data_IF_821104563665
#
_entry.id   IF_821104563665
#
_cell.length_a   1.000
_cell.length_b   1.000
_cell.length_c   1.000
_cell.angle_alpha   90.00
_cell.angle_beta   90.00
_cell.angle_gamma   90.00
#
_symmetry.space_group_name_H-M   'P 1'
#
loop_
_entity.id
_entity.type
_entity.pdbx_description
1 polymer ?
#
# COMPACT_ATOMS: atom_id res chain seq x y z
N UNK A 1 16.52 28.03 -28.26
CA UNK A 1 16.15 26.04 -27.90
C UNK A 1 17.23 25.15 -27.42
N UNK A 2 16.84 24.35 -26.44
CA UNK A 2 17.76 23.40 -26.13
C UNK A 2 17.84 22.62 -27.44
N UNK A 3 19.06 21.83 -27.60
CA UNK A 3 19.67 21.05 -28.66
C UNK A 3 18.73 19.88 -28.08
N UNK A 4 17.82 19.34 -29.02
CA UNK A 4 17.39 17.26 -28.35
C UNK A 4 18.88 16.58 -27.18
N UNK A 5 19.86 16.83 -27.98
CA UNK A 5 21.09 16.47 -27.28
C UNK A 5 21.39 16.85 -25.90
N UNK A 6 21.23 17.92 -25.88
CA UNK A 6 21.19 19.07 -24.67
C UNK A 6 20.22 18.33 -23.32
N UNK A 7 19.08 18.43 -23.74
CA UNK A 7 18.21 17.80 -23.04
C UNK A 7 18.51 16.47 -22.59
N UNK A 8 18.76 15.71 -23.45
CA UNK A 8 18.90 13.94 -23.17
C UNK A 8 19.93 13.82 -22.21
N UNK A 9 21.15 14.63 -21.92
CA UNK A 9 21.90 14.30 -21.30
C UNK A 9 21.35 15.46 -19.91
N UNK A 10 21.15 16.69 -20.00
CA UNK A 10 20.69 17.19 -18.80
C UNK A 10 19.18 15.92 -17.95
N UNK A 11 18.45 15.24 -18.74
CA UNK A 11 17.69 14.18 -18.19
C UNK A 11 18.58 12.73 -17.98
N UNK A 12 19.99 12.58 -18.02
CA UNK A 12 20.62 11.47 -17.77
C UNK A 12 21.66 12.12 -16.44
N UNK A 13 21.64 13.19 -16.67
CA UNK A 13 22.46 13.84 -14.78
C UNK A 13 21.59 13.58 -14.09
N UNK A 14 19.92 13.67 -14.14
CA UNK A 14 19.23 13.44 -12.91
C UNK A 14 19.45 11.79 -12.15
N UNK A 15 19.51 11.55 -13.35
CA UNK A 15 19.03 9.95 -13.36
C UNK A 15 20.71 9.27 -12.35
N UNK A 16 21.99 9.83 -13.26
CA UNK A 16 22.71 9.53 -12.21
C UNK A 16 22.75 10.20 -10.82
N UNK A 17 22.86 11.11 -10.43
CA UNK A 17 22.52 11.78 -9.53
C UNK A 17 21.56 10.68 -8.19
N UNK A 18 20.00 10.59 -8.50
CA UNK A 18 19.27 9.91 -7.75
C UNK A 18 19.86 8.48 -7.69
N UNK A 19 20.80 8.10 -8.99
CA UNK A 19 21.13 6.47 -8.56
C UNK A 19 22.00 6.40 -7.57
N UNK A 20 22.85 7.82 -7.74
CA UNK A 20 24.39 8.18 -6.52
C UNK A 20 23.91 7.86 -5.25
N UNK A 21 22.71 8.61 -4.88
CA UNK A 21 21.99 9.16 -3.59
C UNK A 21 21.73 7.64 -3.29
N UNK A 22 20.47 7.16 -3.84
CA UNK A 22 20.32 5.80 -3.68
C UNK A 22 21.04 4.63 -3.13
N UNK A 23 22.54 4.43 -4.36
CA UNK A 23 23.15 3.29 -3.48
C UNK A 23 24.50 3.42 -3.10
N UNK A 24 24.60 4.97 -2.87
CA UNK A 24 25.92 5.34 -2.37
C UNK A 24 25.43 6.03 -0.69
N UNK A 25 24.40 6.29 -0.46
CA UNK A 25 24.23 7.24 0.69
C UNK A 25 23.15 6.57 1.52
N UNK A 26 21.69 5.51 0.72
CA UNK A 26 20.82 4.61 1.78
C UNK A 26 21.10 3.16 1.82
N UNK A 27 22.19 3.00 0.67
CA UNK A 27 22.85 1.08 -0.05
C UNK A 27 21.57 0.14 -0.26
N UNK A 28 20.57 1.57 -0.91
CA UNK A 28 19.40 0.68 -1.18
C UNK A 28 20.32 0.56 -2.83
N UNK A 29 19.14 -0.75 -3.23
CA UNK A 29 19.14 -1.15 -4.65
C UNK A 29 18.30 -0.05 -5.76
N UNK A 30 19.12 0.54 -6.74
CA UNK A 30 18.43 1.76 -7.53
C UNK A 30 18.28 0.44 -8.84
N UNK A 31 16.87 0.42 -10.15
CA UNK A 31 16.95 -0.18 -11.22
C UNK A 31 16.29 0.99 -11.72
N UNK A 32 17.16 1.19 -13.10
CA UNK A 32 16.68 2.73 -14.02
C UNK A 32 15.76 1.76 -14.87
N UNK A 33 14.65 2.34 -15.22
CA UNK A 33 13.63 1.43 -15.94
C UNK A 33 13.54 1.89 -17.84
N UNK A 34 14.30 1.08 -18.60
CA UNK A 34 14.86 1.74 -19.68
C UNK A 34 14.09 1.05 -20.94
N UNK A 35 12.57 1.32 -20.36
CA UNK A 35 11.27 1.26 -21.91
C UNK A 35 10.08 2.39 -21.17
N UNK A 36 10.21 3.07 -21.69
CA UNK A 36 9.15 4.39 -21.75
C UNK A 36 7.92 3.88 -21.58
N UNK A 37 7.60 3.80 -20.17
CA UNK A 37 6.49 3.60 -19.80
C UNK A 37 5.73 4.87 -19.16
N UNK A 38 4.75 5.40 -19.53
CA UNK A 38 4.03 6.44 -18.47
C UNK A 38 4.57 7.58 -17.76
N UNK A 39 5.70 7.49 -17.75
CA UNK A 39 6.57 8.35 -16.67
C UNK A 39 7.33 7.71 -15.59
N UNK A 40 8.03 6.82 -15.43
CA UNK A 40 8.40 5.96 -14.34
C UNK A 40 9.81 5.82 -14.75
N UNK A 41 11.18 6.60 -14.12
CA UNK A 41 12.41 6.47 -14.96
C UNK A 41 13.06 5.36 -13.99
N UNK A 42 12.08 4.90 -12.74
CA UNK A 42 13.26 4.08 -12.19
C UNK A 42 12.47 3.45 -10.66
N UNK A 43 12.80 2.44 -10.78
CA UNK A 43 12.35 1.53 -9.34
C UNK A 43 13.61 1.24 -8.21
N UNK A 44 13.36 1.40 -6.63
CA UNK A 44 14.14 1.53 -5.48
C UNK A 44 13.53 0.52 -4.91
N UNK A 45 14.56 -0.12 -4.09
CA UNK A 45 14.43 -1.55 -3.24
C UNK A 45 14.87 -1.00 -2.65
N UNK A 46 14.13 -0.91 -1.01
CA UNK A 46 15.05 -0.72 0.17
C UNK A 46 15.62 -2.04 1.04
N UNK A 47 16.83 -1.20 1.22
CA UNK A 47 17.52 -2.51 2.31
C UNK A 47 17.48 -2.52 3.74
N UNK A 48 17.35 -3.54 4.68
CA UNK A 48 18.17 -2.98 5.51
C UNK A 48 19.58 -3.97 5.99
N UNK A 49 20.36 -4.05 6.69
CA UNK A 49 21.45 -4.57 6.59
C UNK A 49 22.01 -5.33 5.82
N UNK A 50 22.39 -4.83 4.52
CA UNK A 50 22.71 -5.32 3.27
C UNK A 50 21.81 -6.60 2.52
N UNK A 51 20.37 -6.54 3.10
CA UNK A 51 19.46 -7.41 2.58
C UNK A 51 18.11 -6.98 1.74
N UNK A 52 18.10 -7.04 0.34
CA UNK A 52 16.59 -6.73 -0.35
C UNK A 52 15.46 -7.01 1.13
N UNK A 53 14.12 -6.11 1.31
CA UNK A 53 13.49 -6.03 2.21
C UNK A 53 12.12 -6.51 1.57
N UNK A 54 12.43 -6.64 -0.16
CA UNK A 54 11.04 -6.59 -1.07
C UNK A 54 10.49 -5.06 -1.22
N UNK A 55 10.55 -4.35 -0.28
CA UNK A 55 9.67 -3.12 -0.29
C UNK A 55 10.24 -1.90 -1.32
N UNK A 56 9.37 -1.88 -2.25
CA UNK A 56 9.82 -0.93 -3.80
C UNK A 56 8.96 0.09 -3.99
N UNK A 57 10.09 1.67 -4.28
CA UNK A 57 9.06 2.91 -4.39
C UNK A 57 9.60 3.12 -5.74
N UNK A 58 8.50 3.82 -6.30
CA UNK A 58 8.80 3.97 -8.03
C UNK A 58 9.20 5.43 -8.32
N UNK A 59 10.04 6.07 -9.06
CA UNK A 59 10.69 7.67 -9.46
C UNK A 59 9.70 7.74 -10.79
N UNK A 60 9.82 9.26 -10.50
CA UNK A 60 10.14 9.88 -11.40
C UNK A 60 10.85 11.34 -11.64
N UNK A 61 11.99 10.99 -12.38
CA UNK A 61 13.30 12.33 -12.15
C UNK A 61 13.03 13.00 -13.39
N UNK A 62 13.03 14.44 -12.63
CA UNK A 62 13.19 15.49 -13.61
C UNK A 62 14.53 16.14 -12.83
N UNK A 63 15.27 16.43 -14.50
CA UNK A 63 16.34 17.37 -14.26
C UNK A 63 16.37 18.20 -15.37
N UNK A 64 16.96 19.81 -14.67
CA UNK A 64 17.30 21.02 -14.88
C UNK A 64 16.86 22.35 -14.38
N UNK A 65 16.90 23.56 -14.30
CA UNK A 65 17.09 24.84 -13.73
C UNK A 65 15.60 25.21 -13.87
N UNK A 66 14.91 24.62 -14.51
CA UNK A 66 13.66 24.99 -14.89
C UNK A 66 12.62 24.77 -13.97
N UNK A 67 12.91 23.77 -13.09
CA UNK A 67 11.92 22.96 -12.18
C UNK A 67 11.71 23.95 -10.51
N UNK A 68 13.24 24.80 -10.49
CA UNK A 68 13.57 25.19 -9.46
C UNK A 68 13.41 27.10 -9.65
N UNK A 69 12.69 27.65 -11.04
CA UNK A 69 12.46 28.87 -11.46
C UNK A 69 10.90 29.12 -10.11
N UNK A 70 10.23 28.51 -10.09
CA UNK A 70 8.60 28.82 -9.35
C UNK A 70 8.94 28.44 -8.21
N UNK A 71 9.25 29.12 -7.50
CA UNK A 71 9.85 29.40 -5.90
C UNK A 71 8.69 30.20 -5.16
N UNK A 72 8.10 29.41 -4.32
CA UNK A 72 7.67 30.20 -3.08
C UNK A 72 8.29 30.23 -1.80
N UNK A 73 7.60 30.59 -0.37
CA UNK A 73 7.96 30.15 0.55
C UNK A 73 8.62 28.92 1.21
N UNK A 74 7.84 28.13 0.73
CA UNK A 74 7.69 26.41 1.18
C UNK A 74 8.74 25.64 0.20
N UNK A 75 9.23 26.34 -1.04
CA UNK A 75 9.73 25.85 -1.89
C UNK A 75 9.50 25.93 -2.86
N UNK A 76 9.70 24.50 -4.05
CA UNK A 76 9.36 24.73 -5.41
C UNK A 76 7.73 24.20 -6.33
N UNK A 77 7.48 24.83 -6.78
CA UNK A 77 5.93 24.08 -7.52
C UNK A 77 5.95 23.65 -8.69
N UNK A 78 6.14 22.50 -9.08
CA UNK A 78 5.88 21.23 -9.77
C UNK A 78 5.13 21.42 -10.97
N UNK A 79 4.50 21.43 -11.94
CA UNK A 79 3.55 21.17 -12.95
C UNK A 79 3.38 20.15 -13.71
N UNK A 80 2.19 19.05 -14.06
CA UNK A 80 2.41 18.13 -14.84
C UNK A 80 0.83 18.39 -15.36
N UNK A 81 1.58 16.86 -16.29
CA UNK A 81 -0.05 16.55 -17.20
C UNK A 81 -0.99 15.71 -16.19
N UNK A 82 -2.51 16.09 -16.44
CA UNK A 82 -3.47 15.29 -15.92
C UNK A 82 -3.35 13.62 -15.93
N UNK A 83 -2.80 12.97 -17.19
CA UNK A 83 -2.82 11.85 -17.18
C UNK A 83 -1.55 11.33 -16.60
N UNK A 84 -0.60 12.15 -15.86
CA UNK A 84 0.96 11.58 -14.91
C UNK A 84 -0.05 11.48 -13.77
N UNK A 85 -0.47 12.64 -13.52
CA UNK A 85 -1.15 12.45 -12.18
C UNK A 85 -2.40 11.09 -11.96
N UNK A 86 -3.22 10.97 -12.67
CA UNK A 86 -3.68 9.78 -12.53
C UNK A 86 -3.11 8.48 -12.83
N UNK A 87 -2.10 8.07 -13.81
CA UNK A 87 -1.22 6.68 -13.79
C UNK A 87 -0.47 6.81 -12.80
N UNK A 88 0.00 8.10 -11.57
CA UNK A 88 1.34 8.26 -10.45
C UNK A 88 -0.01 7.41 -9.35
N UNK A 89 -0.92 7.95 -8.97
CA UNK A 89 -1.25 7.70 -7.61
C UNK A 89 -2.43 6.47 -8.06
N UNK A 90 -2.32 5.90 -9.35
CA UNK A 90 -2.85 4.38 -9.40
C UNK A 90 -1.76 3.63 -9.34
N UNK A 91 -0.64 4.00 -9.07
CA UNK A 91 0.77 3.07 -9.27
C UNK A 91 0.07 2.48 -7.88
N UNK A 92 0.74 1.11 -7.77
CA UNK A 92 0.75 0.62 -6.43
C UNK A 92 2.29 0.23 -6.17
N UNK A 93 3.30 0.80 -6.71
CA UNK A 93 3.83 1.62 -5.69
C UNK A 93 4.11 2.65 -5.25
N UNK A 94 4.72 3.23 -4.15
CA UNK A 94 4.35 4.31 -3.72
C UNK A 94 5.31 5.28 -4.59
N UNK A 95 4.80 6.32 -5.34
CA UNK A 95 5.33 7.46 -6.47
C UNK A 95 6.16 8.74 -5.69
N UNK A 96 7.15 8.85 -5.96
CA UNK A 96 8.18 10.36 -5.87
C UNK A 96 8.34 10.68 -6.86
N UNK A 97 8.31 12.39 -7.07
CA UNK A 97 8.59 13.21 -7.32
C UNK A 97 10.26 13.42 -7.14
N UNK A 98 11.14 13.31 -7.92
CA UNK A 98 12.56 14.13 -8.00
C UNK A 98 12.91 14.98 -8.78
N UNK A 99 13.41 15.78 -7.78
CA UNK A 99 13.61 17.00 -9.00
C UNK A 99 15.08 17.38 -8.88
N UNK A 100 16.23 17.35 -9.71
CA UNK A 100 17.72 17.80 -9.97
C UNK A 100 18.25 18.81 -10.45
N UNK A 101 18.72 20.06 -10.09
CA UNK A 101 19.55 21.37 -10.46
C UNK A 101 20.63 20.77 -10.74
N UNK A 102 21.03 20.48 -11.96
CA UNK A 102 22.07 20.32 -12.49
C UNK A 102 23.52 21.23 -12.40
N UNK A 103 23.01 22.50 -12.25
CA UNK A 103 24.12 23.97 -11.78
C UNK A 103 24.31 23.87 -10.49
N UNK A 104 23.36 23.29 -9.35
CA UNK A 104 23.69 23.50 -7.99
C UNK A 104 24.21 22.17 -7.51
N UNK A 105 23.79 21.18 -7.69
CA UNK A 105 23.85 19.53 -7.53
C UNK A 105 22.59 19.34 -6.78
N UNK A 106 21.66 20.18 -6.18
CA UNK A 106 20.33 20.42 -5.21
C UNK A 106 19.34 18.89 -5.86
N UNK A 107 19.46 18.55 -5.30
CA UNK A 107 18.37 16.86 -5.44
C UNK A 107 17.03 17.14 -4.34
N UNK A 108 16.05 17.19 -4.88
CA UNK A 108 14.78 17.71 -3.76
C UNK A 108 13.61 16.31 -4.24
N UNK A 109 12.90 15.67 -2.89
CA UNK A 109 12.14 14.92 -3.19
C UNK A 109 10.58 15.14 -3.23
N UNK A 110 9.15 14.83 -4.07
CA UNK A 110 7.98 14.77 -2.95
C UNK A 110 7.64 13.80 -2.91
N UNK A 111 6.25 12.97 -2.29
CA UNK A 111 6.05 12.09 -2.53
C UNK A 111 4.72 12.92 -3.55
N UNK A 112 3.88 11.82 -4.57
CA UNK A 112 3.20 12.11 -5.70
C UNK A 112 1.84 10.98 -4.65
N UNK A 113 1.11 11.89 -4.02
CA UNK A 113 0.01 11.84 -3.56
C UNK A 113 -1.09 13.13 -3.69
N UNK A 114 -2.72 12.55 -4.15
CA UNK A 114 -3.77 13.31 -4.00
C UNK A 114 -3.99 14.52 -3.27
N UNK A 115 -3.76 14.55 -2.11
CA UNK A 115 -4.13 15.31 -1.16
C UNK A 115 -2.80 16.21 -1.00
N UNK A 116 -1.58 16.06 -1.41
CA UNK A 116 -0.90 16.91 -2.22
C UNK A 116 -0.51 18.21 -3.29
N UNK A 117 -1.55 17.57 -4.26
CA UNK A 117 -1.74 17.54 -5.34
C UNK A 117 -2.74 19.33 -5.69
N UNK A 118 -2.52 19.69 -6.73
CA UNK A 118 -3.60 20.82 -6.56
C UNK A 118 -4.14 20.92 -8.24
N UNK A 119 -5.33 20.44 -8.72
CA UNK A 119 -5.68 20.53 -9.88
C UNK A 119 -5.87 21.61 -10.26
N UNK A 120 -5.71 21.88 -11.78
CA UNK A 120 -5.55 23.02 -12.74
C UNK A 120 -6.76 22.98 -13.61
N UNK A 121 -6.90 23.59 -14.53
CA UNK A 121 -7.65 23.85 -15.62
C UNK A 121 -7.00 23.33 -16.91
N UNK A 122 -5.32 23.25 -16.64
CA UNK A 122 -4.45 22.82 -17.95
C UNK A 122 -3.30 21.56 -16.92
N UNK A 123 -3.86 20.86 -15.92
CA UNK A 123 -3.22 19.83 -15.17
C UNK A 123 -3.09 20.26 -13.97
N UNK A 124 -2.47 20.00 -13.22
CA UNK A 124 -2.39 20.07 -11.54
C UNK A 124 -0.50 20.77 -11.55
N UNK A 125 -0.34 20.95 -10.21
CA UNK A 125 0.78 21.37 -9.53
C UNK A 125 0.56 20.58 -8.36
N UNK A 126 2.14 20.26 -7.84
CA UNK A 126 2.48 19.73 -6.45
C UNK A 126 3.42 21.04 -5.88
N UNK A 127 3.80 21.12 -4.70
CA UNK A 127 4.97 22.34 -3.68
C UNK A 127 6.03 20.70 -3.43
N UNK A 128 7.11 21.08 -3.71
CA UNK A 128 8.01 20.38 -3.44
C UNK A 128 8.80 21.27 -2.31
N UNK A 129 9.56 20.91 -0.96
CA UNK A 129 9.51 21.87 0.05
C UNK A 129 11.03 21.82 -0.06
N UNK A 130 11.45 22.65 -0.13
CA UNK A 130 13.20 23.16 0.00
C UNK A 130 13.53 22.12 1.26
N UNK A 131 13.25 21.55 1.85
CA UNK A 131 13.61 20.98 3.41
C UNK A 131 13.83 19.24 2.92
N UNK A 132 12.88 19.09 1.41
CA UNK A 132 13.06 17.55 1.08
C UNK A 132 14.43 17.40 0.17
N UNK A 133 15.32 17.74 0.98
CA UNK A 133 16.57 17.28 0.18
C UNK A 133 16.76 15.63 0.29
N UNK A 134 17.01 15.59 -0.70
CA UNK A 134 17.15 14.22 -1.23
C UNK A 134 19.02 13.85 -0.60
N UNK A 135 19.18 13.27 0.45
CA UNK A 135 20.23 12.94 1.13
C UNK A 135 20.03 11.62 2.20
N UNK A 136 20.98 11.51 3.10
CA UNK A 136 20.91 10.24 3.87
C UNK A 136 20.00 10.34 4.89
N UNK A 137 19.70 11.79 5.40
CA UNK A 137 18.60 11.76 6.53
C UNK A 137 17.00 11.64 5.87
N UNK A 138 17.07 11.89 4.56
CA UNK A 138 15.73 11.09 3.83
C UNK A 138 15.20 10.14 3.95
N UNK A 139 16.12 9.32 4.00
CA UNK A 139 15.96 7.34 3.81
C UNK A 139 14.73 6.95 4.75
N UNK A 140 14.34 7.76 5.61
CA UNK A 140 13.50 7.08 6.48
C UNK A 140 11.85 7.13 5.96
N UNK A 141 11.64 9.07 5.46
CA UNK A 141 10.59 8.97 4.75
C UNK A 141 10.43 8.87 3.20
N UNK A 142 11.12 8.23 3.09
CA UNK A 142 11.12 7.67 1.80
C UNK A 142 10.81 5.68 2.03
N UNK A 143 11.47 5.46 2.87
CA UNK A 143 11.21 4.10 3.13
C UNK A 143 9.56 4.00 4.34
N UNK A 144 8.78 5.11 4.63
CA UNK A 144 8.11 4.76 4.65
C UNK A 144 6.99 4.81 3.46
N UNK A 145 6.14 3.03 3.25
CA UNK A 145 5.40 2.69 2.77
C UNK A 145 4.45 3.47 2.21
N UNK A 146 3.61 3.15 1.43
CA UNK A 146 2.22 3.62 1.14
C UNK A 146 1.99 4.46 2.20
N UNK A 147 1.53 5.45 2.38
CA UNK A 147 -0.13 5.87 3.32
C UNK A 147 -0.85 5.39 2.42
N UNK A 148 -1.13 3.83 2.77
CA UNK A 148 -2.33 3.24 3.48
C UNK A 148 -2.45 4.12 4.50
N UNK A 149 -3.55 4.70 4.15
CA UNK A 149 -4.44 5.24 5.72
C UNK A 149 -4.43 3.78 6.53
N UNK A 150 -5.01 4.39 7.65
CA UNK A 150 -5.09 3.05 8.43
C UNK A 150 -5.96 2.05 7.47
N UNK A 151 -7.28 2.36 7.06
CA UNK A 151 -7.84 1.31 6.17
C UNK A 151 -7.13 0.78 5.11
N UNK A 152 -7.23 1.14 4.65
CA UNK A 152 -5.91 0.97 3.51
C UNK A 152 -4.98 -0.45 4.04
N UNK A 153 -4.16 -0.42 5.33
CA UNK A 153 -3.55 -1.15 6.12
C UNK A 153 -4.38 -2.47 6.42
N UNK A 154 -5.41 -1.91 7.32
CA UNK A 154 -6.26 -3.05 7.80
C UNK A 154 -6.75 -3.92 6.27
N UNK A 155 -7.20 -3.32 5.13
CA UNK A 155 -7.86 -3.70 3.75
C UNK A 155 -6.84 -5.30 3.63
N UNK A 156 -5.16 -4.38 3.42
CA UNK A 156 -4.16 -5.38 2.90
C UNK A 156 -4.29 -6.59 4.08
N UNK A 157 -4.41 -6.37 5.19
CA UNK A 157 -3.58 -7.21 6.12
C UNK A 157 -4.97 -8.06 6.41
N UNK A 158 -6.61 -8.17 6.00
CA UNK A 158 -7.02 -8.96 5.68
C UNK A 158 -7.49 -9.94 4.55
N UNK A 159 -7.18 -9.10 3.42
CA UNK A 159 -6.76 -9.61 2.34
C UNK A 159 -5.55 -11.11 2.44
N UNK A 160 -4.61 -10.34 2.98
CA UNK A 160 -3.41 -11.22 2.63
C UNK A 160 -3.74 -12.28 4.04
N UNK A 161 -4.43 -12.05 5.05
CA UNK A 161 -4.70 -13.17 6.22
C UNK A 161 -6.27 -13.86 5.57
N UNK A 162 -6.86 -13.80 4.50
CA UNK A 162 -8.11 -14.35 4.35
C UNK A 162 -7.79 -15.98 4.81
N UNK A 163 -6.78 -16.97 4.18
CA UNK A 163 -6.86 -17.93 4.21
C UNK A 163 -6.94 -19.01 5.44
N UNK A 164 -5.96 -17.65 6.49
CA UNK A 164 -6.12 -17.85 7.82
C UNK A 164 -7.43 -17.71 8.84
N UNK A 165 -7.77 -16.58 8.27
CA UNK A 165 -8.83 -16.50 8.95
C UNK A 165 -10.08 -17.27 8.78
N UNK A 166 -10.07 -17.71 7.36
CA UNK A 166 -11.36 -19.03 7.04
C UNK A 166 -11.23 -20.08 8.42
N UNK A 167 -9.55 -20.10 8.65
CA UNK A 167 -9.61 -21.65 9.58
C UNK A 167 -10.39 -21.26 11.03
N UNK A 168 -10.89 -20.15 11.63
CA UNK A 168 -11.16 -19.62 13.05
C UNK A 168 -12.66 -19.66 12.61
N UNK A 169 -13.65 -19.30 11.21
CA UNK A 169 -14.83 -19.84 10.70
C UNK A 169 -15.48 -20.76 11.78
N UNK A 170 -15.66 -20.98 12.58
CA UNK A 170 -16.58 -21.71 13.76
C UNK A 170 -15.78 -22.56 14.76
N UNK A 171 -14.46 -21.99 15.01
CA UNK A 171 -13.32 -22.58 15.75
C UNK A 171 -12.95 -21.31 16.85
N UNK A 172 -12.23 -21.44 17.59
CA UNK A 172 -11.64 -20.81 18.62
C UNK A 172 -10.11 -21.13 18.95
N UNK A 173 -9.07 -20.62 18.85
CA UNK A 173 -8.30 -20.79 19.05
C UNK A 173 -7.51 -20.12 20.63
N UNK A 174 -6.34 -21.01 20.59
CA UNK A 174 -5.17 -20.22 21.53
C UNK A 174 -4.34 -19.65 20.90
N UNK A 175 -3.52 -18.42 20.76
CA UNK A 175 -2.54 -18.13 20.56
C UNK A 175 -1.69 -17.89 21.93
N UNK A 176 -0.06 -18.21 21.45
CA UNK A 176 0.78 -18.51 22.32
C UNK A 176 1.96 -17.74 21.95
N UNK A 177 2.37 -16.56 22.82
CA UNK A 177 3.66 -15.94 22.41
C UNK A 177 4.67 -16.30 23.67
N UNK A 178 5.79 -16.02 23.22
CA UNK A 178 7.22 -16.28 24.05
C UNK A 178 7.82 -15.19 23.77
N UNK A 179 7.75 -14.01 25.34
CA UNK A 179 8.66 -12.96 25.79
C UNK A 179 9.69 -13.42 26.25
N UNK A 180 11.08 -13.09 26.25
CA UNK A 180 12.83 -13.09 26.04
C UNK A 180 13.05 -11.86 26.81
N UNK A 181 13.31 -11.63 28.20
CA UNK A 181 13.54 -10.53 28.97
C UNK A 181 14.97 -9.82 28.80
N UNK A 182 15.71 -11.17 28.51
CA UNK A 182 16.98 -11.03 27.96
C UNK A 182 17.58 -10.66 26.85
N UNK A 183 16.57 -10.52 25.60
CA UNK A 183 16.78 -9.90 24.27
C UNK A 183 16.17 -8.41 23.50
N UNK A 184 17.02 -8.11 22.90
CA UNK A 184 16.50 -6.74 22.52
C UNK A 184 15.35 -6.86 21.58
N UNK A 185 14.76 -8.07 21.19
CA UNK A 185 13.71 -8.49 20.02
C UNK A 185 13.13 -9.25 21.33
N UNK A 186 11.83 -8.51 22.28
CA UNK A 186 11.22 -9.73 23.50
C UNK A 186 10.37 -10.79 22.92
N UNK A 187 9.24 -10.51 21.82
CA UNK A 187 8.13 -10.90 21.84
C UNK A 187 8.67 -12.15 20.29
N UNK A 188 8.49 -13.45 20.28
CA UNK A 188 8.43 -14.60 19.53
C UNK A 188 7.71 -15.98 19.42
N UNK A 189 8.41 -16.78 18.62
CA UNK A 189 7.49 -17.79 18.40
C UNK A 189 6.14 -17.87 18.85
N UNK A 190 5.57 -17.27 17.99
CA UNK A 190 4.19 -16.96 17.75
C UNK A 190 3.15 -17.90 17.09
N UNK A 191 2.49 -18.68 18.02
CA UNK A 191 1.43 -19.81 17.63
C UNK A 191 0.29 -20.16 17.59
N UNK A 192 -0.79 -20.17 17.10
CA UNK A 192 -2.04 -20.88 16.82
C UNK A 192 -1.98 -21.61 17.29
N UNK A 193 -2.96 -22.93 18.21
CA UNK A 193 -3.38 -24.15 18.87
C UNK A 193 -4.67 -23.78 18.35
N UNK A 194 -5.46 -24.70 17.67
CA UNK A 194 -6.57 -25.37 17.34
C UNK A 194 -6.89 -26.38 18.17
N UNK A 195 -8.09 -27.06 18.76
CA UNK A 195 -8.35 -28.02 19.68
C UNK A 195 -7.92 -29.48 18.19
N UNK A 196 -7.42 -30.13 18.86
CA UNK A 196 -6.63 -31.48 18.18
C UNK A 196 -6.15 -31.26 16.58
N UNK A 197 -5.17 -30.72 16.77
CA UNK A 197 -4.64 -29.77 15.61
C UNK A 197 -3.20 -29.20 15.79
N UNK A 198 -2.55 -29.63 14.73
CA UNK A 198 -0.80 -28.72 15.07
C UNK A 198 -0.83 -27.69 15.41
N UNK A 199 0.10 -27.08 16.22
CA UNK A 199 0.01 -25.65 16.23
C UNK A 199 0.63 -25.20 14.84
N UNK A 200 0.00 -24.43 14.14
CA UNK A 200 0.51 -23.06 13.41
C UNK A 200 1.05 -22.41 13.46
N UNK A 201 2.37 -22.32 13.31
CA UNK A 201 3.64 -21.25 13.50
C UNK A 201 3.36 -19.99 12.79
N UNK A 202 3.22 -18.92 13.19
CA UNK A 202 3.72 -17.42 12.63
C UNK A 202 5.21 -17.02 13.29
N UNK A 203 5.67 -16.88 11.86
CA UNK A 203 7.11 -16.83 11.37
C UNK A 203 7.75 -15.05 12.09
N UNK A 204 9.09 -15.81 12.82
CA UNK A 204 9.33 -14.43 13.42
C UNK A 204 9.82 -13.80 14.48
N UNK A 205 10.27 -12.48 14.61
CA UNK A 205 10.66 -12.24 16.01
C UNK A 205 9.79 -10.28 16.10
N UNK A 206 8.94 -10.12 17.21
CA UNK A 206 8.40 -9.18 16.97
C UNK A 206 9.18 -7.70 17.31
N UNK A 207 9.60 -6.89 17.01
CA UNK A 207 10.12 -5.22 17.70
C UNK A 207 9.63 -4.54 18.71
N UNK A 208 8.70 -5.34 19.57
CA UNK A 208 7.84 -4.66 20.53
C UNK A 208 8.06 -5.80 22.06
N UNK A 209 7.72 -5.11 23.37
CA UNK A 209 7.36 -5.72 24.42
C UNK A 209 5.58 -5.40 24.79
N UNK A 210 5.02 -4.99 24.13
CA UNK A 210 3.24 -4.69 24.02
C UNK A 210 2.92 -5.74 23.08
N UNK A 211 2.31 -7.25 23.69
CA UNK A 211 1.31 -7.67 22.99
C UNK A 211 0.11 -7.25 22.13
N UNK A 212 -0.57 -6.37 23.03
CA UNK A 212 -1.62 -5.32 22.53
C UNK A 212 -1.51 -4.58 21.25
N UNK A 213 0.02 -3.80 21.18
CA UNK A 213 0.35 -3.17 19.78
C UNK A 213 0.63 -4.67 18.95
N UNK A 214 1.36 -5.67 18.91
CA UNK A 214 2.08 -6.82 18.22
C UNK A 214 0.49 -7.30 18.01
N UNK A 215 -0.70 -7.65 18.43
CA UNK A 215 -2.17 -8.31 18.03
C UNK A 215 -2.95 -7.08 17.09
N UNK A 216 -2.50 -5.68 17.39
CA UNK A 216 -2.88 -4.74 16.54
C UNK A 216 -2.86 -4.50 14.79
N UNK A 217 -0.92 -5.18 15.07
CA UNK A 217 -0.68 -4.96 13.86
C UNK A 217 -1.07 -6.17 13.02
N UNK A 218 -0.52 -7.41 13.74
CA UNK A 218 -0.07 -8.76 13.05
C UNK A 218 -1.73 -9.46 12.91
N UNK A 219 -2.85 -9.38 13.77
CA UNK A 219 -3.86 -9.93 13.65
C UNK A 219 -4.47 -8.77 14.17
N UNK A 220 -5.17 -7.79 12.99
CA UNK A 220 -6.18 -6.82 13.49
C UNK A 220 -7.56 -7.04 13.62
N UNK A 221 -8.19 -8.87 12.73
CA UNK A 221 -9.22 -9.75 12.80
C UNK A 221 -9.24 -10.25 13.55
N UNK A 222 -8.38 -10.52 14.81
CA UNK A 222 -8.61 -11.30 16.19
C UNK A 222 -8.71 -10.25 17.34
N UNK A 223 -10.20 -10.62 17.92
CA UNK A 223 -10.52 -10.56 19.63
C UNK A 223 -9.74 -11.20 20.22
N UNK A 224 -9.22 -10.67 21.13
CA UNK A 224 -8.19 -11.34 22.07
C UNK A 224 -8.57 -11.11 24.00
N UNK A 225 -8.69 -12.50 24.77
CA UNK A 225 -8.21 -12.29 25.85
C UNK A 225 -6.75 -12.89 26.65
N UNK A 226 -6.42 -12.74 27.55
CA UNK A 226 -5.12 -13.76 28.74
C UNK A 226 -6.22 -14.96 28.59
N UNK A 227 -5.60 -15.91 28.69
CA UNK A 227 -6.55 -17.36 29.28
C UNK A 227 -6.35 -17.70 30.91
N UNK A 228 -5.37 -16.91 31.03
CA UNK A 228 -4.78 -16.99 32.61
C UNK A 228 -4.28 -15.63 33.08
N UNK A 229 -4.99 -14.64 34.13
CA UNK A 229 -3.42 -13.33 34.93
C UNK A 229 -2.41 -13.82 35.20
N UNK A 230 -1.91 -15.38 35.35
CA UNK A 230 -0.90 -15.66 35.86
C UNK A 230 0.56 -15.93 34.54
N UNK A 231 1.34 -15.34 34.30
CA UNK A 231 2.42 -16.09 33.17
C UNK A 231 3.11 -16.97 33.58
N UNK A 232 3.13 -18.00 32.76
CA UNK A 232 3.68 -19.32 32.78
C UNK A 232 5.27 -19.27 32.01
N UNK A 233 5.91 -20.09 33.26
CA UNK A 233 7.25 -19.58 32.68
C UNK A 233 7.58 -21.10 31.44
N UNK A 234 8.47 -20.40 30.56
CA UNK A 234 8.90 -21.96 30.02
C UNK A 234 9.88 -22.84 30.41
N UNK A 235 10.46 -24.19 30.29
CA UNK A 235 10.87 -25.16 31.29
C UNK A 235 12.37 -24.62 31.76
N UNK A 236 12.86 -23.69 31.16
CA UNK A 236 14.15 -23.04 31.67
C UNK A 236 13.39 -22.17 32.36
N UNK A 237 12.93 -21.44 32.91
CA UNK A 237 12.87 -19.82 33.27
C UNK A 237 13.38 -18.93 32.23
N UNK A 238 13.41 -19.09 31.54
CA UNK A 238 14.28 -17.93 30.48
C UNK A 238 13.09 -16.80 29.63
N UNK A 239 12.17 -17.18 29.46
CA UNK A 239 10.81 -16.78 29.02
C UNK A 239 9.59 -16.80 29.83
N UNK A 240 8.59 -15.53 29.70
CA UNK A 240 7.15 -15.70 30.02
C UNK A 240 6.94 -16.19 28.78
N UNK A 241 6.04 -17.47 28.99
CA UNK A 241 5.02 -17.22 28.22
C UNK A 241 3.04 -17.10 28.08
N UNK A 242 3.05 -16.03 27.25
CA UNK A 242 1.55 -15.36 27.38
C UNK A 242 0.50 -16.29 26.34
N UNK A 243 -0.32 -16.58 27.43
CA UNK A 243 -1.49 -17.21 26.18
C UNK A 243 -2.72 -16.66 26.50
N UNK A 244 -3.42 -16.30 24.83
CA UNK A 244 -4.17 -15.77 24.91
C UNK A 244 -5.58 -16.41 23.69
N UNK A 245 -6.87 -16.40 24.14
CA UNK A 245 -7.77 -16.89 24.26
C UNK A 245 -8.26 -15.71 22.88
N UNK A 246 -8.15 -16.76 21.55
CA UNK A 246 -8.44 -15.98 20.71
C UNK A 246 -9.78 -16.09 19.80
N UNK A 247 -10.35 -14.94 19.03
CA UNK A 247 -11.24 -15.31 18.32
C UNK A 247 -11.71 -14.74 16.96
N UNK A 248 -12.45 -14.95 15.79
CA UNK A 248 -12.29 -13.71 14.73
C UNK A 248 -13.63 -12.90 15.08
N UNK A 249 -13.15 -11.28 14.71
CA UNK A 249 -14.22 -10.75 14.60
C UNK A 249 -15.13 -10.56 13.85
N UNK A 250 -16.01 -9.67 14.33
CA UNK A 250 -17.02 -9.94 14.06
C UNK A 250 -16.97 -9.48 12.69
N UNK A 251 -16.36 -8.00 12.04
CA UNK A 251 -15.88 -7.37 11.01
C UNK A 251 -15.06 -8.24 10.06
N UNK A 252 -14.10 -8.85 10.49
CA UNK A 252 -13.57 -10.34 9.88
C UNK A 252 -14.35 -11.65 9.46
N UNK A 253 -15.28 -11.94 9.77
CA UNK A 253 -16.07 -12.68 9.38
C UNK A 253 -17.13 -12.00 7.92
N UNK A 254 -17.68 -10.37 8.40
CA UNK A 254 -18.13 -9.96 6.87
C UNK A 254 -17.23 -9.78 6.24
N UNK A 255 -15.64 -9.85 6.09
CA UNK A 255 -15.21 -9.68 5.66
C UNK A 255 -15.32 -10.98 4.44
N UNK A 256 -15.13 -11.88 4.80
CA UNK A 256 -15.04 -13.49 4.42
C UNK A 256 -16.36 -13.46 3.40
N UNK A 257 -17.81 -13.27 4.25
CA UNK A 257 -18.66 -13.42 3.31
C UNK A 257 -18.76 -12.82 2.25
N UNK A 258 -18.25 -11.05 2.03
CA UNK A 258 -18.45 -10.49 1.00
C UNK A 258 -16.85 -11.13 0.02
N UNK A 259 -15.91 -11.60 0.58
CA UNK A 259 -14.78 -12.29 -0.29
C UNK A 259 -15.34 -13.61 -1.03
N UNK A 260 -16.31 -14.20 -0.71
CA UNK A 260 -17.13 -15.48 -0.87
C UNK A 260 -17.96 -15.13 -1.81
N UNK A 261 -18.54 -13.97 -1.67
CA UNK A 261 -19.73 -13.32 -2.73
C UNK A 261 -19.15 -13.15 -3.85
N UNK A 262 -17.69 -12.23 -3.79
CA UNK A 262 -16.78 -11.79 -4.74
C UNK A 262 -16.44 -12.99 -5.83
N UNK A 263 -15.96 -14.14 -5.25
CA UNK A 263 -15.29 -15.32 -5.84
C UNK A 263 -16.17 -16.00 -6.24
N UNK A 264 -17.89 -16.29 -5.80
CA UNK A 264 -18.78 -17.17 -6.47
C UNK A 264 -19.53 -16.50 -7.02
N UNK A 265 -19.87 -15.01 -7.32
CA UNK A 265 -20.69 -14.28 -8.39
C UNK A 265 -22.05 -13.77 -7.66
N UNK A 266 -22.70 -13.61 -8.49
CA UNK A 266 -24.24 -13.47 -8.34
C UNK A 266 -25.16 -14.90 -8.59
N UNK A 267 -25.96 -15.40 -7.85
CA UNK A 267 -26.03 -16.62 -7.48
C UNK A 267 -27.58 -16.09 -8.16
N UNK A 268 -28.13 -17.05 -9.09
CA UNK A 268 -29.33 -15.97 -9.85
C UNK A 268 -30.55 -16.19 -9.31
N UNK A 269 -30.57 -14.61 -8.99
CA UNK A 269 -31.67 -14.32 -8.53
C UNK A 269 -32.13 -13.73 -9.88
N UNK A 270 -33.27 -14.64 -10.65
CA UNK A 270 -33.48 -13.80 -11.80
C UNK A 270 -35.28 -13.38 -11.01
N UNK A 271 -35.94 -12.56 -10.72
CA UNK A 271 -37.49 -12.24 -10.44
C UNK A 271 -38.02 -12.47 -11.59
N UNK A 272 -39.39 -13.31 -10.96
CA UNK A 272 -39.98 -13.46 -12.05
C UNK A 272 -40.78 -12.11 -13.01
N UNK A 273 -40.35 -12.49 -14.27
CA UNK A 273 -40.97 -11.82 -14.88
C UNK A 273 -42.53 -11.56 -14.73
N UNK A 274 -42.93 -9.54 -14.78
CA UNK A 274 -44.26 -9.48 -14.29
C UNK A 274 -45.09 -9.89 -15.53
N UNK A 275 -45.94 -10.37 -15.43
CA UNK A 275 -46.85 -11.09 -16.83
C UNK A 275 -47.60 -9.35 -17.31
N UNK A 276 -46.59 -9.65 -18.74
CA UNK A 276 -47.26 -8.29 -19.33
C UNK A 276 -49.24 -8.49 -19.67
N UNK A 277 -49.83 -7.79 -19.03
CA UNK A 277 -50.93 -7.78 -20.21
C UNK A 277 -51.48 -7.08 -21.40
N UNK A 278 -50.88 -8.24 -22.18
CA UNK A 278 -50.68 -8.18 -23.49
C UNK A 278 -52.33 -8.29 -24.00
N UNK A 279 -53.22 -7.66 -23.29
CA UNK A 279 -54.94 -6.86 -23.53
C UNK A 279 -55.92 -6.08 -23.61
N UNK A 280 -55.20 -4.76 -24.57
CA UNK A 280 -56.06 -3.89 -25.31
C UNK A 280 -55.81 -4.24 -26.98
N UNK A 281 -55.87 -5.17 -26.84
CA UNK A 281 -56.50 -5.51 -28.84
C UNK A 281 -57.57 -4.19 -29.14
N UNK A 282 -57.26 -2.81 -28.79
CA UNK A 282 -57.93 -1.74 -29.31
C UNK A 282 -58.25 -1.72 -30.92
N UNK A 283 -58.93 -3.13 -31.14
CA UNK A 283 -59.66 -2.99 -32.37
C UNK A 283 -60.01 -1.42 -33.52
N UNK A 284 -58.84 -0.63 -33.89
CA UNK A 284 -59.51 0.21 -34.77
C UNK A 284 -59.19 -0.31 -36.30
N UNK A 285 -60.74 -0.76 -36.82
CA UNK A 285 -60.76 -1.18 -38.34
C UNK A 285 -60.81 0.39 -39.15
N UNK A 286 -59.83 0.23 -39.46
CA UNK A 286 -60.00 1.85 -40.31
C UNK A 286 -60.41 0.69 -41.83
N UNK A 287 -61.71 1.24 -42.25
CA UNK A 287 -62.40 1.04 -43.23
C UNK A 287 -62.07 2.28 -43.94
N UNK A 288 -61.03 1.90 -45.08
CA UNK A 288 -60.92 2.51 -46.11
C UNK A 288 -62.53 2.85 -47.44
N UNK A 289 -62.79 3.94 -47.79
CA UNK A 289 -63.72 4.29 -48.14
C UNK A 289 -62.85 4.13 -49.70
N UNK A 290 -63.35 3.34 -50.18
CA UNK A 290 -62.60 3.83 -51.85
C UNK A 290 -63.95 4.74 -52.33
N UNK A 291 -63.57 5.65 -52.85
CA UNK A 291 -64.53 6.40 -54.21
C UNK A 291 -64.05 6.06 -55.35
N UNK A 292 -65.49 5.55 -55.62
CA UNK A 292 -66.05 5.60 -57.10
C UNK A 292 -67.24 4.58 -56.89
#
# INVERSE_FOLDING_TARGET
MASVVGSALTEREGVIAADTIFTKQFRWLFREQKVLDFGVDAEVEITEDDMPTGKLIALQIKSGTSFFKREIKEGYVFYGEMRHLKYWTNHVLPMFLILHNPETGVTLYQRIEERLCKVTDKGWSIVVPRDNALNASAAGDLAAGPDLDEEGQLRLRFSLDAPLMERFVGADAKMIWEYWFNKSLSLRNARFIFEDEEPIKVGGWYPTDDIGLAMQNLFPWLTYQYEDDSTKWDVSGEADIFTLLVSLRPEAKAYLEAERFFREGITDETPDQPIRDDEEDDGWIYRIRDDD
#
